data_IF_335785976454
#
_entry.id   IF_335785976454
#
_cell.length_a   1.000
_cell.length_b   1.000
_cell.length_c   1.000
_cell.angle_alpha   90.00
_cell.angle_beta   90.00
_cell.angle_gamma   90.00
#
_symmetry.space_group_name_H-M   'P 1'
#
loop_
_entity.id
_entity.type
_entity.pdbx_description
1 polymer ?
#
# COMPACT_ATOMS: atom_id res chain seq x y z
N UNK A 1 -3.97 26.60 0.88
CA UNK A 1 -4.52 26.60 0.11
C UNK A 1 -5.95 25.75 -0.04
N UNK A 2 -6.78 25.77 -0.59
CA UNK A 2 -8.31 24.96 -0.49
C UNK A 2 -7.74 24.04 -1.48
N UNK A 3 -7.68 22.56 -1.09
CA UNK A 3 -7.99 21.36 -1.27
C UNK A 3 -8.89 20.92 -1.31
N UNK A 4 -9.26 19.79 -2.55
CA UNK A 4 -10.76 19.07 -2.66
C UNK A 4 -9.60 17.75 -2.40
N UNK A 5 -10.46 16.71 -1.72
CA UNK A 5 -9.35 15.32 -1.54
C UNK A 5 -10.59 14.52 -2.28
N UNK A 6 -10.66 13.80 -2.91
CA UNK A 6 -11.85 12.67 -3.66
C UNK A 6 -11.28 11.49 -3.15
N UNK A 7 -12.40 10.72 -1.87
CA UNK A 7 -12.04 9.94 -1.66
C UNK A 7 -11.53 9.42 -0.25
N UNK A 8 -11.58 10.62 0.51
CA UNK A 8 -10.56 10.95 1.51
C UNK A 8 -11.58 10.16 2.87
N UNK A 9 -12.24 9.08 2.74
CA UNK A 9 -12.82 8.41 3.89
C UNK A 9 -12.45 6.78 3.97
N UNK A 10 -11.90 6.61 2.71
CA UNK A 10 -11.06 5.49 2.72
C UNK A 10 -9.81 5.03 3.84
N UNK A 11 -8.97 3.87 3.47
CA UNK A 11 -7.85 3.75 4.33
C UNK A 11 -6.37 4.76 4.20
N UNK A 12 -6.40 5.23 3.16
CA UNK A 12 -4.82 6.16 2.92
C UNK A 12 -6.02 7.84 3.32
N UNK A 13 -7.03 7.99 3.05
CA UNK A 13 -7.53 9.31 2.82
C UNK A 13 -7.82 10.05 4.36
N UNK A 14 -8.47 9.81 4.88
CA UNK A 14 -8.29 10.38 6.05
C UNK A 14 -6.56 10.80 6.74
N UNK A 15 -5.78 9.44 6.39
CA UNK A 15 -4.39 10.61 7.22
C UNK A 15 -3.76 11.67 5.62
N UNK A 16 -4.08 11.21 4.86
CA UNK A 16 -3.87 12.33 4.00
C UNK A 16 -4.56 13.54 4.30
N UNK A 17 -6.08 14.16 4.32
CA UNK A 17 -6.89 15.18 5.55
C UNK A 17 -5.99 15.41 6.32
N UNK A 18 -5.71 14.62 7.47
CA UNK A 18 -4.92 14.96 8.55
C UNK A 18 -4.14 15.73 8.62
N UNK A 19 -2.96 15.30 7.64
CA UNK A 19 -1.60 15.95 7.02
C UNK A 19 -1.77 17.28 6.54
N UNK A 20 -2.64 17.38 5.53
CA UNK A 20 -2.89 18.58 4.75
C UNK A 20 -3.42 20.08 6.19
N UNK A 21 -4.61 18.87 6.86
CA UNK A 21 -5.13 20.00 8.29
C UNK A 21 -4.40 20.32 8.85
N UNK A 22 -3.56 19.87 9.24
CA UNK A 22 -2.53 19.76 10.13
C UNK A 22 -1.65 20.86 9.61
N UNK A 23 -1.40 20.47 8.28
CA UNK A 23 -0.32 21.95 7.82
C UNK A 23 -1.10 23.21 7.61
N UNK A 24 -2.45 23.35 7.81
CA UNK A 24 -2.90 24.52 7.65
C UNK A 24 -3.51 24.91 6.60
N UNK A 25 -4.25 23.79 5.88
CA UNK A 25 -4.55 23.94 4.40
C UNK A 25 -6.50 23.70 4.63
N UNK A 26 -7.20 24.74 4.20
CA UNK A 26 -8.40 24.34 3.85
C UNK A 26 -8.87 23.11 3.08
N UNK A 27 -9.46 21.89 3.85
CA UNK A 27 -9.48 20.80 3.29
C UNK A 27 -11.50 20.84 3.07
N UNK A 28 -11.51 19.99 2.11
CA UNK A 28 -12.76 19.27 1.46
C UNK A 28 -12.49 18.19 0.67
N UNK A 29 -13.70 17.53 1.52
CA UNK A 29 -13.95 15.68 1.18
C UNK A 29 -14.38 15.71 0.38
N UNK A 30 -14.49 14.71 -0.81
CA UNK A 30 -15.71 14.42 -1.53
C UNK A 30 -15.69 12.89 -1.45
N UNK A 31 -16.69 11.82 -0.92
CA UNK A 31 -17.27 10.82 -0.95
C UNK A 31 -18.53 10.25 -0.55
N UNK A 32 -18.52 8.95 -0.83
CA UNK A 32 -20.09 8.28 -0.33
C UNK A 32 -20.91 8.64 0.28
N UNK A 33 -20.36 8.71 1.64
CA UNK A 33 -20.84 8.49 2.83
C UNK A 33 -20.04 8.77 4.19
N UNK A 34 -21.31 9.93 5.00
CA UNK A 34 -20.81 10.52 5.75
C UNK A 34 -20.63 9.76 7.04
N UNK A 35 -19.47 9.37 7.81
CA UNK A 35 -19.02 9.27 8.98
C UNK A 35 -19.28 10.68 9.99
N UNK A 36 -20.08 10.96 10.24
CA UNK A 36 -19.98 12.27 11.07
C UNK A 36 -19.03 12.71 11.64
N UNK A 37 -18.52 13.27 10.28
CA UNK A 37 -17.19 14.59 10.41
C UNK A 37 -17.04 16.12 10.79
N UNK A 38 -16.75 16.91 11.83
CA UNK A 38 -16.73 17.97 11.62
C UNK A 38 -16.07 18.85 10.48
N UNK A 39 -15.80 17.82 9.43
CA UNK A 39 -15.28 18.13 8.37
C UNK A 39 -15.83 19.11 7.43
N UNK A 40 -15.46 19.92 6.37
CA UNK A 40 -16.38 20.27 4.98
C UNK A 40 -16.21 18.78 3.94
N UNK A 41 -17.74 18.49 3.69
CA UNK A 41 -17.67 17.67 3.17
C UNK A 41 -18.44 17.73 2.23
N UNK A 42 -18.96 17.16 0.91
CA UNK A 42 -19.73 16.83 -0.01
C UNK A 42 -19.99 15.34 -0.61
N UNK A 43 -21.35 14.84 -0.24
CA UNK A 43 -21.27 13.58 -0.32
C UNK A 43 -21.51 13.26 -2.11
N UNK A 44 -21.39 12.45 -2.40
CA UNK A 44 -21.02 11.97 -3.83
C UNK A 44 -20.31 10.75 -4.50
N UNK A 45 -21.04 10.06 -5.95
CA UNK A 45 -20.23 9.31 -5.60
C UNK A 45 -19.53 9.33 -7.48
N UNK A 46 -17.80 9.36 -6.81
CA UNK A 46 -16.94 9.32 -7.97
C UNK A 46 -17.22 8.45 -9.15
N UNK A 47 -17.76 8.01 -9.25
CA UNK A 47 -18.28 6.75 -10.21
C UNK A 47 -19.32 8.04 -11.27
N UNK A 48 -19.97 9.06 -11.12
CA UNK A 48 -20.86 10.02 -11.06
C UNK A 48 -19.70 11.23 -11.29
N UNK A 49 -19.15 11.52 -11.51
CA UNK A 49 -18.07 12.74 -10.65
C UNK A 49 -18.33 14.25 -11.51
N UNK A 50 -19.25 13.96 -12.78
CA UNK A 50 -19.67 14.81 -13.87
C UNK A 50 -20.68 15.34 -13.27
N UNK A 51 -21.44 14.76 -12.75
CA UNK A 51 -23.00 15.10 -12.22
C UNK A 51 -22.80 16.47 -10.87
N UNK A 52 -21.50 16.19 -10.37
CA UNK A 52 -21.11 17.01 -9.49
C UNK A 52 -20.26 18.28 -9.54
N UNK A 53 -19.75 18.40 -10.96
CA UNK A 53 -18.88 19.15 -11.33
C UNK A 53 -19.14 20.84 -10.96
N UNK A 54 -20.59 21.00 -11.40
CA UNK A 54 -20.85 22.63 -10.93
C UNK A 54 -20.46 23.06 -9.36
N UNK A 55 -20.88 22.03 -8.67
CA UNK A 55 -20.86 22.04 -7.39
C UNK A 55 -19.10 22.22 -6.53
N UNK A 56 -18.57 20.87 -7.25
CA UNK A 56 -16.92 20.77 -7.09
C UNK A 56 -15.66 22.28 -7.72
N UNK A 57 -16.30 22.42 -8.63
CA UNK A 57 -15.69 23.64 -9.77
C UNK A 57 -15.94 25.39 -8.44
N UNK A 58 -17.37 25.30 -7.89
CA UNK A 58 -17.66 26.34 -7.18
C UNK A 58 -16.76 26.67 -5.84
N UNK A 59 -15.97 25.41 -5.12
CA UNK A 59 -14.98 25.19 -4.84
C UNK A 59 -13.61 25.82 -4.70
N UNK A 60 -13.47 26.11 -5.83
CA UNK A 60 -12.62 27.19 -6.48
C UNK A 60 -11.22 26.13 -5.97
N UNK A 61 -11.08 25.18 -5.92
CA UNK A 61 -9.51 24.42 -5.57
C UNK A 61 -8.40 24.84 -6.07
N UNK A 62 -7.52 24.60 -5.44
CA UNK A 62 -5.75 25.22 -5.74
C UNK A 62 -5.75 23.80 -6.23
N UNK A 63 -5.56 22.34 -5.41
CA UNK A 63 -5.17 21.46 -5.75
C UNK A 63 -5.93 20.55 -5.48
N UNK A 64 -6.63 19.30 -6.77
CA UNK A 64 -7.45 17.88 -6.81
C UNK A 64 -6.66 17.04 -6.22
N UNK A 65 -6.96 16.02 -5.23
CA UNK A 65 -6.40 15.02 -4.58
C UNK A 65 -7.69 14.02 -4.92
N UNK A 66 -7.10 13.07 -6.10
CA UNK A 66 -7.53 11.65 -6.10
C UNK A 66 -7.04 10.04 -6.13
N UNK A 67 -7.33 10.03 -4.68
CA UNK A 67 -7.10 8.92 -3.30
C UNK A 67 -7.43 7.38 -4.32
N UNK A 68 -9.29 7.51 -4.91
CA UNK A 68 -9.32 6.26 -5.40
C UNK A 68 -9.64 6.14 -7.19
N UNK A 69 -8.45 6.56 -7.83
CA UNK A 69 -8.69 7.27 -9.52
C UNK A 69 -8.41 5.42 -9.68
N UNK A 70 -9.14 4.77 -10.66
CA UNK A 70 -8.83 3.43 -10.76
C UNK A 70 -8.54 3.07 -12.59
N UNK A 71 -9.33 4.30 -12.83
CA UNK A 71 -8.92 3.98 -14.16
C UNK A 71 -8.85 5.03 -15.29
N UNK A 72 -8.18 4.61 -16.17
CA UNK A 72 -8.22 5.93 -17.47
C UNK A 72 -9.53 6.70 -17.72
N UNK A 73 -10.72 5.95 -17.94
CA UNK A 73 -12.20 6.71 -18.18
C UNK A 73 -12.20 7.96 -16.64
N UNK A 74 -12.29 7.23 -15.12
CA UNK A 74 -12.57 8.10 -14.26
C UNK A 74 -10.97 8.74 -14.40
N UNK A 75 -9.87 8.93 -14.83
CA UNK A 75 -8.98 10.22 -15.45
C UNK A 75 -9.13 10.79 -15.98
N UNK A 76 -10.34 10.69 -17.25
CA UNK A 76 -10.75 11.42 -18.16
C UNK A 76 -11.50 12.53 -17.45
N UNK A 77 -12.77 11.89 -16.38
CA UNK A 77 -13.57 12.55 -15.82
C UNK A 77 -13.13 13.53 -14.85
N UNK A 78 -12.14 13.49 -14.33
CA UNK A 78 -11.09 14.02 -13.19
C UNK A 78 -10.84 15.50 -14.09
N UNK A 79 -10.12 15.04 -15.32
CA UNK A 79 -9.31 16.29 -15.72
C UNK A 79 -10.66 16.74 -16.20
N UNK A 80 -11.53 16.60 -16.97
CA UNK A 80 -12.63 17.38 -17.80
C UNK A 80 -13.37 17.91 -17.12
N UNK A 81 -13.09 17.55 -15.46
CA UNK A 81 -14.13 18.42 -14.52
C UNK A 81 -13.31 20.08 -13.80
N UNK A 82 -12.13 19.33 -13.66
CA UNK A 82 -11.25 20.35 -13.07
C UNK A 82 -10.10 21.39 -14.10
N UNK A 83 -10.24 21.15 -15.67
CA UNK A 83 -9.63 22.18 -16.11
C UNK A 83 -10.02 23.50 -16.04
N UNK A 84 -9.16 24.48 -15.88
CA UNK A 84 -9.72 25.75 -15.86
C UNK A 84 -10.53 25.75 -14.58
N UNK A 85 -10.31 24.77 -13.45
CA UNK A 85 -11.04 25.33 -11.97
C UNK A 85 -10.07 25.10 -11.19
N UNK A 86 -9.34 24.16 -11.26
CA UNK A 86 -7.95 24.03 -9.85
C UNK A 86 -6.55 24.62 -10.74
N UNK A 87 -5.53 24.54 -10.06
CA UNK A 87 -3.78 24.64 -10.61
C UNK A 87 -3.49 23.16 -11.19
N UNK A 88 -4.19 22.68 -10.30
CA UNK A 88 -2.65 21.31 -10.22
C UNK A 88 -3.59 20.08 -10.02
N UNK A 89 -3.52 18.95 -10.23
CA UNK A 89 -4.32 17.51 -9.88
C UNK A 89 -3.28 16.62 -9.17
N UNK A 90 -3.55 15.70 -8.42
CA UNK A 90 -2.49 14.83 -7.69
C UNK A 90 -3.20 13.56 -7.56
N UNK A 91 -2.45 12.65 -8.49
CA UNK A 91 -3.66 10.99 -8.38
C UNK A 91 -2.22 10.03 -8.30
N UNK A 92 -3.21 9.05 -7.33
CA UNK A 92 -2.52 8.32 -6.63
C UNK A 92 -2.58 7.04 -7.78
N UNK A 93 -1.49 6.49 -8.34
CA UNK A 93 -1.01 5.55 -9.27
C UNK A 93 -0.36 4.48 -8.13
N UNK A 94 0.29 3.53 -8.75
CA UNK A 94 0.28 2.23 -7.93
C UNK A 94 2.02 1.68 -8.49
N UNK A 95 3.09 1.08 -7.67
CA UNK A 95 3.94 0.42 -8.19
C UNK A 95 3.71 -0.58 -9.32
N UNK A 96 2.46 -1.22 -9.33
CA UNK A 96 1.98 -2.12 -10.24
C UNK A 96 2.07 -1.74 -11.56
N UNK A 97 2.22 -0.16 -11.84
CA UNK A 97 2.38 -0.27 -13.45
C UNK A 97 3.97 -0.85 -14.02
N UNK A 98 4.69 -0.93 -12.99
CA UNK A 98 6.22 -1.54 -13.64
C UNK A 98 5.99 -2.95 -14.52
N UNK A 99 6.97 -2.90 -15.25
CA UNK A 99 6.86 -4.08 -16.19
C UNK A 99 7.35 -5.00 -15.26
N UNK A 100 8.17 -5.06 -13.86
CA UNK A 100 8.44 -6.10 -13.12
C UNK A 100 7.60 -6.65 -12.26
N UNK A 101 6.51 -6.22 -12.19
CA UNK A 101 5.28 -6.94 -11.67
C UNK A 101 4.66 -7.60 -12.73
N UNK A 102 4.45 -6.96 -13.74
CA UNK A 102 3.87 -8.51 -15.09
C UNK A 102 4.27 -9.24 -14.67
N UNK A 103 5.54 -9.42 -14.74
CA UNK A 103 6.74 -10.36 -15.01
C UNK A 103 6.54 -11.09 -13.31
N UNK A 104 6.49 -10.92 -12.22
CA UNK A 104 5.99 -11.08 -11.08
C UNK A 104 4.84 -12.05 -11.14
N UNK A 105 4.06 -11.42 -11.93
CA UNK A 105 2.81 -12.30 -11.86
C UNK A 105 2.36 -13.47 -13.07
N UNK A 106 3.49 -13.62 -14.06
CA UNK A 106 3.19 -14.41 -15.65
C UNK A 106 2.77 -13.64 -16.35
N UNK A 107 2.24 -12.03 -16.51
CA UNK A 107 1.14 -11.59 -17.28
C UNK A 107 2.63 -10.85 -18.11
N UNK A 108 3.58 -10.91 -17.86
CA UNK A 108 4.56 -10.37 -18.81
C UNK A 108 5.92 -11.11 -19.58
N UNK A 109 6.01 -11.57 -20.77
CA UNK A 109 6.96 -12.82 -20.95
C UNK A 109 8.61 -11.39 -20.66
N UNK A 110 9.73 -12.58 -21.03
CA UNK A 110 11.17 -11.87 -20.60
C UNK A 110 11.82 -11.70 -19.57
N UNK A 111 12.90 -11.25 -19.66
CA UNK A 111 13.80 -10.96 -18.30
C UNK A 111 13.06 -10.43 -16.93
N UNK A 112 13.83 -11.09 -15.91
CA UNK A 112 13.84 -9.82 -14.84
C UNK A 112 14.16 -8.82 -14.78
N UNK A 113 13.36 -7.93 -14.50
CA UNK A 113 13.83 -6.34 -14.50
C UNK A 113 14.72 -6.11 -12.72
N UNK A 114 15.46 -5.36 -13.25
CA UNK A 114 16.53 -4.83 -12.34
C UNK A 114 15.99 -4.10 -11.28
N UNK A 115 16.61 -4.30 -10.13
CA UNK A 115 15.76 -3.05 -8.78
C UNK A 115 16.98 -3.13 -7.99
N UNK A 116 16.58 -2.01 -7.18
CA UNK A 116 15.33 -1.30 -7.56
C UNK A 116 14.84 -0.24 -8.68
N UNK A 117 13.55 -0.60 -8.86
CA UNK A 117 12.97 0.51 -9.81
C UNK A 117 12.83 1.75 -9.71
N UNK A 118 13.28 2.53 -10.80
CA UNK A 118 12.75 4.13 -10.56
C UNK A 118 11.80 4.39 -11.58
N UNK A 119 11.15 5.79 -11.37
CA UNK A 119 10.06 6.19 -12.06
C UNK A 119 10.33 5.90 -13.79
N UNK A 120 11.45 5.97 -14.42
CA UNK A 120 12.26 5.44 -15.58
C UNK A 120 12.00 4.24 -15.66
N UNK A 121 11.97 3.23 -15.05
CA UNK A 121 11.81 1.73 -15.44
C UNK A 121 10.35 1.22 -16.27
N UNK A 122 11.02 0.20 -17.28
CA UNK A 122 9.74 0.01 -18.34
C UNK A 122 8.47 -0.12 -17.09
N UNK A 123 7.43 0.06 -18.00
CA UNK A 123 6.02 -0.06 -17.61
C UNK A 123 5.64 -1.19 -18.11
N UNK A 124 4.39 -1.84 -17.86
CA UNK A 124 3.76 -3.10 -17.86
C UNK A 124 3.41 -2.37 -19.71
N UNK A 125 3.17 -3.57 -21.00
CA UNK A 125 2.60 -3.34 -22.11
C UNK A 125 1.45 -4.01 -21.87
N UNK A 126 0.95 -5.36 -20.89
CA UNK A 126 0.03 -5.84 -20.75
C UNK A 126 -0.63 -4.71 -20.43
N UNK A 127 -1.96 -4.49 -20.13
CA UNK A 127 -2.87 -3.19 -19.46
C UNK A 127 -3.38 -4.11 -18.35
N UNK A 128 -3.54 -5.86 -18.74
CA UNK A 128 -4.04 -6.44 -17.72
C UNK A 128 -3.53 -6.40 -16.52
N UNK A 129 -3.28 -5.60 -15.00
CA UNK A 129 -2.72 -5.58 -14.19
C UNK A 129 -2.61 -6.94 -13.07
N UNK A 130 -3.66 -7.40 -12.67
CA UNK A 130 -3.60 -8.77 -11.79
C UNK A 130 -4.15 -9.67 -13.04
N UNK A 131 -4.53 -11.07 -12.69
CA UNK A 131 -5.64 -12.03 -12.97
C UNK A 131 -6.99 -11.86 -13.10
N UNK A 132 -7.86 -11.93 -13.30
CA UNK A 132 -9.24 -12.10 -13.39
C UNK A 132 -9.37 -12.11 -12.09
N UNK A 133 -9.49 -13.10 -11.63
CA UNK A 133 -10.12 -13.47 -9.93
C UNK A 133 -9.35 -12.84 -9.07
N UNK A 134 -8.17 -12.08 -9.03
CA UNK A 134 -7.94 -11.08 -8.17
C UNK A 134 -8.82 -9.69 -8.35
N UNK A 135 -8.73 -9.58 -9.49
CA UNK A 135 -9.66 -8.58 -9.87
C UNK A 135 -11.05 -8.22 -9.08
N UNK A 136 -11.39 -9.53 -9.60
CA UNK A 136 -12.79 -9.48 -8.93
C UNK A 136 -12.52 -9.32 -7.24
N UNK A 137 -11.77 -10.41 -6.35
CA UNK A 137 -11.43 -10.08 -4.68
C UNK A 137 -11.26 -8.91 -4.63
N UNK A 138 -10.56 -8.27 -5.10
CA UNK A 138 -10.03 -6.60 -5.19
C UNK A 138 -11.41 -5.47 -5.10
N UNK A 139 -12.39 -5.99 -5.97
CA UNK A 139 -13.49 -5.20 -6.32
C UNK A 139 -14.49 -5.56 -5.19
N UNK A 140 -14.31 -6.51 -4.47
CA UNK A 140 -15.19 -6.90 -3.12
C UNK A 140 -14.96 -5.94 -2.00
N UNK A 141 -13.65 -6.21 -2.30
CA UNK A 141 -12.79 -5.23 -0.78
C UNK A 141 -13.29 -3.62 -1.38
N UNK A 142 -12.51 -3.06 -2.73
CA UNK A 142 -12.63 -2.09 -3.01
C UNK A 142 -13.63 -1.60 -3.66
N UNK A 143 -14.80 -1.17 -3.50
CA UNK A 143 -16.43 -1.05 -4.11
C UNK A 143 -15.98 0.05 -4.87
N UNK A 144 -15.18 1.01 -4.84
CA UNK A 144 -14.52 2.00 -5.61
C UNK A 144 -14.21 1.82 -7.32
N UNK A 145 -13.81 0.51 -7.38
CA UNK A 145 -12.16 -0.17 -8.02
C UNK A 145 -13.08 -0.49 -9.45
N UNK A 146 -12.77 0.01 -10.48
CA UNK A 146 -13.59 -0.09 -12.18
C UNK A 146 -13.23 -1.32 -12.37
N UNK A 147 -13.99 -1.54 -13.14
CA UNK A 147 -13.69 -2.63 -14.35
C UNK A 147 -12.58 -3.31 -14.83
N UNK A 148 -12.67 -1.46 -15.38
CA UNK A 148 -11.02 -1.73 -16.31
C UNK A 148 -10.02 -0.97 -15.71
N UNK A 149 -9.75 -1.84 -14.30
CA UNK A 149 -8.88 -0.98 -13.21
C UNK A 149 -6.87 -1.29 -14.38
N UNK A 150 -7.12 -0.36 -14.31
CA UNK A 150 -5.35 0.52 -14.40
C UNK A 150 -4.78 1.61 -14.35
N UNK A 151 -3.15 1.45 -14.08
CA UNK A 151 -2.80 2.87 -13.43
C UNK A 151 -1.96 3.21 -14.09
N UNK A 152 -1.78 2.35 -15.28
CA UNK A 152 -1.07 2.81 -16.81
C UNK A 152 -2.29 4.01 -17.39
N UNK A 153 -3.07 3.57 -17.86
CA UNK A 153 -4.10 4.88 -18.27
C UNK A 153 -4.40 6.07 -17.66
N UNK A 154 -4.47 5.81 -16.34
CA UNK A 154 -4.65 6.88 -15.26
C UNK A 154 -3.44 8.08 -15.75
N UNK A 155 -1.76 6.91 -15.38
CA UNK A 155 -0.63 7.81 -15.20
C UNK A 155 -0.80 9.16 -16.87
N UNK A 156 -1.50 8.54 -18.32
CA UNK A 156 -1.29 8.73 -19.63
C UNK A 156 -2.45 9.83 -19.28
N UNK A 157 -3.15 10.22 -18.58
CA UNK A 157 -4.75 10.95 -19.11
C UNK A 157 -4.18 12.22 -17.87
N UNK A 158 -3.95 11.79 -16.69
CA UNK A 158 -3.49 13.12 -15.48
C UNK A 158 -2.16 14.20 -16.46
N UNK A 159 -1.25 13.25 -17.02
CA UNK A 159 -0.03 13.61 -17.24
C UNK A 159 -0.19 14.55 -18.90
N UNK A 160 -1.33 14.09 -19.35
CA UNK A 160 -1.82 14.45 -20.77
C UNK A 160 -1.56 16.01 -21.58
N UNK A 161 -2.98 16.72 -20.16
CA UNK A 161 -3.00 17.93 -20.29
C UNK A 161 -2.05 19.46 -19.51
N UNK A 162 -2.11 19.36 -20.39
CA UNK A 162 -0.77 21.05 -20.23
C UNK A 162 -1.33 22.01 -19.31
N UNK A 163 -2.75 22.20 -19.60
CA UNK A 163 -3.11 23.74 -19.05
C UNK A 163 -3.43 23.60 -17.20
N UNK A 164 -3.56 21.37 -16.79
CA UNK A 164 -3.98 21.53 -15.57
C UNK A 164 -2.51 19.86 -15.17
N UNK A 165 -1.66 20.65 -14.87
CA UNK A 165 -0.55 19.73 -14.33
C UNK A 165 -0.89 18.96 -13.70
N UNK A 166 -0.42 17.42 -13.85
CA UNK A 166 -0.86 16.57 -12.86
C UNK A 166 0.52 16.01 -12.47
N UNK A 167 0.18 15.82 -11.11
CA UNK A 167 1.18 14.89 -10.36
C UNK A 167 0.59 13.51 -9.91
N UNK A 168 1.65 12.68 -10.34
CA UNK A 168 1.54 11.00 -9.77
C UNK A 168 2.08 10.74 -8.72
N UNK A 169 1.67 9.73 -8.29
CA UNK A 169 2.56 9.57 -7.04
C UNK A 169 2.63 7.87 -7.32
N UNK A 170 3.62 6.95 -7.35
CA UNK A 170 3.30 5.67 -7.20
C UNK A 170 3.26 5.04 -6.05
N UNK A 171 2.31 4.47 -5.61
CA UNK A 171 2.75 3.74 -4.21
C UNK A 171 2.91 2.58 -4.37
N UNK A 172 3.53 1.65 -2.85
CA UNK A 172 3.41 0.60 -2.89
C UNK A 172 3.10 -0.02 -2.53
N UNK A 173 2.93 -1.36 -1.40
CA UNK A 173 1.96 -1.96 -0.82
C UNK A 173 1.61 -1.28 0.82
N UNK A 174 0.86 -0.47 0.86
CA UNK A 174 0.43 0.34 1.91
C UNK A 174 0.10 -0.32 3.16
N UNK A 175 0.59 -0.15 4.40
CA UNK A 175 0.47 -0.87 5.36
C UNK A 175 -0.04 0.37 6.40
N UNK A 176 -1.05 -0.80 7.73
CA UNK A 176 -1.08 0.38 8.37
C UNK A 176 -2.29 0.23 9.07
N UNK A 177 -3.29 1.02 10.19
CA UNK A 177 -4.26 1.01 11.16
C UNK A 177 -5.29 1.07 9.82
N UNK A 178 -6.37 0.29 9.61
CA UNK A 178 -7.44 0.47 8.51
C UNK A 178 -7.10 0.09 7.52
N UNK A 179 -5.88 -0.74 6.86
CA UNK A 179 -5.92 -2.08 5.79
C UNK A 179 -6.46 -2.77 5.61
N UNK A 180 -7.52 -2.61 4.85
CA UNK A 180 -9.01 -3.65 4.61
C UNK A 180 -8.43 -4.89 3.83
N UNK A 181 -7.13 -5.16 3.42
CA UNK A 181 -6.17 -6.45 2.67
C UNK A 181 -6.01 -6.88 4.18
N UNK A 182 -5.61 -6.55 5.51
CA UNK A 182 -5.21 -7.46 6.45
C UNK A 182 -4.19 -7.92 6.58
N UNK A 183 -2.71 -7.32 5.67
CA UNK A 183 -1.46 -7.76 4.86
C UNK A 183 -1.33 -8.18 6.58
N UNK A 184 -1.31 -8.34 7.67
CA UNK A 184 -0.59 -8.38 9.03
C UNK A 184 -0.97 -9.76 9.47
N UNK A 185 -2.03 -9.87 9.05
CA UNK A 185 -3.36 -10.90 9.26
C UNK A 185 -2.77 -12.63 9.83
N UNK A 186 -2.38 -12.69 8.53
CA UNK A 186 -1.79 -14.00 8.24
C UNK A 186 -0.65 -14.60 9.20
N UNK A 187 -0.15 -13.31 9.55
CA UNK A 187 1.31 -13.53 10.76
C UNK A 187 0.75 -13.66 11.86
N UNK A 188 -0.04 -12.65 12.46
CA UNK A 188 -0.65 -12.65 13.22
C UNK A 188 -1.38 -13.34 13.96
N UNK A 189 -2.04 -14.07 12.95
CA UNK A 189 -3.21 -14.95 13.20
C UNK A 189 -2.29 -16.51 13.67
N UNK A 190 -1.24 -16.90 12.88
CA UNK A 190 -0.33 -18.21 13.65
C UNK A 190 0.51 -17.77 15.03
N UNK A 191 0.58 -16.41 15.23
CA UNK A 191 1.37 -16.12 16.74
C UNK A 191 0.02 -16.46 17.62
N UNK A 192 -1.18 -16.02 17.21
CA UNK A 192 -2.72 -16.36 18.03
C UNK A 192 -3.08 -17.82 18.40
N UNK A 193 -2.85 -18.55 17.50
CA UNK A 193 -3.03 -19.82 17.62
C UNK A 193 -1.96 -20.81 17.97
N UNK A 194 -0.87 -19.82 18.54
CA UNK A 194 0.00 -20.61 19.07
C UNK A 194 1.29 -21.83 18.62
N UNK A 195 1.52 -20.97 17.04
CA UNK A 195 2.02 -21.80 16.13
C UNK A 195 3.74 -21.21 16.83
N UNK A 196 5.03 -22.57 17.14
CA UNK A 196 6.27 -22.66 17.41
C UNK A 196 6.67 -21.42 16.49
N UNK A 197 6.69 -21.95 15.35
CA UNK A 197 6.86 -21.55 13.72
C UNK A 197 6.11 -20.56 12.38
N UNK A 198 6.50 -19.61 11.80
CA UNK A 198 6.14 -19.02 10.36
C UNK A 198 6.96 -19.68 9.55
N UNK A 199 6.27 -20.60 8.79
CA UNK A 199 6.69 -21.38 7.21
C UNK A 199 6.96 -20.60 6.36
N UNK A 200 7.75 -20.48 5.09
CA UNK A 200 7.82 -19.15 4.05
C UNK A 200 8.57 -20.95 3.25
N UNK A 201 8.04 -20.63 1.99
CA UNK A 201 8.26 -20.76 0.70
C UNK A 201 9.86 -20.53 0.70
N UNK A 202 11.14 -20.74 0.02
CA UNK A 202 12.43 -19.82 -0.03
C UNK A 202 12.35 -19.23 -1.03
N UNK A 203 11.33 -19.01 -1.83
CA UNK A 203 11.61 -17.84 -2.71
C UNK A 203 10.66 -17.06 -2.61
N UNK A 204 9.44 -17.03 -1.90
CA UNK A 204 9.12 -15.86 -1.29
C UNK A 204 9.46 -15.45 0.42
N UNK A 205 10.64 -15.94 0.91
CA UNK A 205 11.68 -15.49 2.20
C UNK A 205 12.21 -14.94 1.22
N UNK A 206 13.05 -15.09 0.24
CA UNK A 206 13.89 -14.27 -0.43
C UNK A 206 13.35 -12.89 -1.05
N UNK A 207 11.82 -13.31 -1.60
CA UNK A 207 11.12 -12.05 -2.43
C UNK A 207 11.45 -10.55 -1.60
N UNK A 208 11.27 -9.33 -2.53
CA UNK A 208 11.36 -8.06 -1.42
C UNK A 208 10.52 -7.58 -2.22
N UNK A 209 9.54 -6.61 -1.91
CA UNK A 209 8.68 -5.48 -2.37
C UNK A 209 8.76 -4.00 -1.84
N UNK A 210 8.08 -3.30 -2.27
CA UNK A 210 7.79 -2.05 -1.92
C UNK A 210 6.70 -2.00 -1.02
N UNK A 211 7.14 -1.56 0.44
CA UNK A 211 6.29 -0.96 1.41
C UNK A 211 6.26 0.37 1.62
N UNK A 212 5.38 0.74 2.07
CA UNK A 212 5.10 1.94 2.89
C UNK A 212 3.93 2.28 3.91
N UNK A 213 4.54 2.78 5.12
CA UNK A 213 3.72 2.80 6.12
C UNK A 213 2.06 3.87 5.58
N UNK A 214 1.27 3.70 6.34
CA UNK A 214 0.05 4.78 5.91
C UNK A 214 0.19 6.28 6.23
N UNK A 215 0.71 6.92 7.09
CA UNK A 215 0.97 8.13 7.67
C UNK A 215 2.05 8.60 7.01
N UNK A 216 3.39 7.67 6.96
CA UNK A 216 4.45 7.68 5.74
C UNK A 216 3.95 8.11 4.51
N UNK A 217 2.99 7.47 3.65
CA UNK A 217 2.23 7.71 2.56
C UNK A 217 1.73 8.88 2.14
N UNK A 218 1.14 8.81 3.60
CA UNK A 218 -0.26 10.06 3.56
C UNK A 218 0.78 11.26 3.52
N UNK A 219 2.01 11.51 4.59
CA UNK A 219 2.80 12.55 4.55
C UNK A 219 3.45 12.99 2.97
N UNK A 220 4.03 11.99 2.21
CA UNK A 220 4.28 12.40 0.82
C UNK A 220 3.28 12.73 -0.27
N UNK A 221 1.94 12.28 0.31
CA UNK A 221 1.46 12.77 -1.02
C UNK A 221 0.39 14.36 -0.42
N UNK A 222 0.82 14.59 0.69
CA UNK A 222 0.40 16.12 1.21
C UNK A 222 1.85 17.00 0.95
N UNK A 223 2.78 16.23 1.25
CA UNK A 223 3.43 17.05 0.28
C UNK A 223 3.97 17.53 -1.18
N UNK A 224 3.67 16.14 -1.79
CA UNK A 224 3.79 16.61 -3.22
C UNK A 224 2.53 17.39 -3.84
N UNK A 225 1.31 17.47 -2.85
CA UNK A 225 0.30 18.27 -3.16
C UNK A 225 0.65 20.13 -3.10
N UNK A 226 1.01 19.75 -1.65
CA UNK A 226 1.14 21.37 -1.66
C UNK A 226 2.67 22.02 -2.24
N UNK A 227 3.49 21.13 -2.83
CA UNK A 227 4.97 21.84 -3.65
C UNK A 227 4.73 21.67 -4.84
N UNK A 228 4.91 23.09 -4.92
CA UNK A 228 5.11 23.32 -6.36
C UNK A 228 5.74 22.85 -7.40
N UNK A 229 6.90 22.36 -6.93
CA UNK A 229 7.59 21.46 -7.61
C UNK A 229 7.40 20.49 -8.33
N UNK A 230 6.58 19.86 -7.15
CA UNK A 230 6.00 18.72 -7.51
C UNK A 230 5.20 17.93 -8.67
N UNK A 231 4.29 19.90 -9.51
CA UNK A 231 3.95 20.34 -10.97
C UNK A 231 4.18 19.23 -11.90
N UNK A 232 3.08 18.25 -12.95
CA UNK A 232 3.85 17.65 -13.92
C UNK A 232 4.89 16.30 -13.31
N UNK A 233 5.65 16.07 -12.26
CA UNK A 233 6.07 15.20 -11.92
C UNK A 233 6.00 13.74 -11.55
N UNK A 234 5.97 12.84 -11.76
CA UNK A 234 6.14 11.52 -10.90
C UNK A 234 7.13 11.20 -10.18
N UNK A 235 6.74 10.56 -8.98
CA UNK A 235 7.28 9.78 -8.17
C UNK A 235 6.96 8.42 -7.26
N UNK A 236 8.18 8.03 -7.37
CA UNK A 236 7.64 6.68 -6.41
C UNK A 236 7.90 7.15 -5.11
N UNK A 237 6.75 6.26 -4.25
CA UNK A 237 6.65 6.74 -2.68
C UNK A 237 6.93 5.08 -2.08
N UNK A 238 7.68 4.83 -1.32
CA UNK A 238 8.38 3.70 -0.74
C UNK A 238 8.86 4.08 0.96
N UNK A 239 9.00 3.28 1.90
CA UNK A 239 10.13 3.42 3.01
C UNK A 239 11.19 3.27 2.05
N UNK A 240 12.51 4.04 2.71
CA UNK A 240 13.62 4.09 2.66
C UNK A 240 14.59 2.47 2.67
N UNK A 241 14.27 1.64 3.63
CA UNK A 241 14.50 0.55 3.92
C UNK A 241 13.67 -0.57 3.40
N UNK A 242 14.77 -1.45 2.64
CA UNK A 242 13.46 -3.01 1.99
C UNK A 242 14.40 -4.22 2.50
N UNK A 243 13.26 -4.84 3.13
CA UNK A 243 13.77 -6.99 3.19
C UNK A 243 13.19 -7.47 2.70
N UNK A 244 13.82 -8.80 2.55
CA UNK A 244 12.96 -9.66 2.33
C UNK A 244 11.58 -10.08 2.98
N UNK A 245 10.78 -11.00 2.29
CA UNK A 245 9.67 -10.99 3.38
C UNK A 245 9.50 -11.97 4.47
N UNK A 246 11.10 -12.58 4.54
CA UNK A 246 11.27 -13.57 6.21
C UNK A 246 11.81 -12.60 6.94
N UNK A 247 12.70 -11.11 6.34
CA UNK A 247 12.94 -10.29 7.20
C UNK A 247 11.85 -9.58 7.55
N UNK A 248 10.88 -8.95 6.89
CA UNK A 248 9.80 -8.53 7.06
C UNK A 248 8.70 -9.63 8.56
N UNK A 249 8.00 -10.62 7.92
CA UNK A 249 7.38 -11.52 8.90
C UNK A 249 8.57 -11.60 10.44
N UNK A 250 9.73 -11.48 10.42
CA UNK A 250 10.10 -11.71 11.30
C UNK A 250 10.14 -10.11 12.42
N UNK A 251 10.36 -8.76 11.67
CA UNK A 251 10.08 -7.67 12.57
C UNK A 251 8.68 -7.61 12.54
N UNK A 252 7.44 -7.64 12.32
CA UNK A 252 5.86 -8.28 12.22
C UNK A 252 6.01 -8.99 13.78
N UNK A 253 6.69 -9.98 13.31
CA UNK A 253 6.31 -11.24 14.72
C UNK A 253 6.78 -10.62 16.00
N UNK A 254 7.86 -9.93 15.84
CA UNK A 254 9.07 -9.11 17.02
C UNK A 254 7.63 -7.83 17.44
N UNK A 255 7.20 -7.45 16.58
CA UNK A 255 6.57 -6.10 17.15
C UNK A 255 5.00 -6.53 18.06
N UNK A 256 4.50 -7.92 17.41
CA UNK A 256 3.64 -8.49 18.16
C UNK A 256 4.28 -9.16 19.35
N UNK A 257 5.45 -9.07 20.43
CA UNK A 257 6.11 -9.78 20.97
C UNK A 257 6.47 -11.00 20.71
N UNK A 258 5.98 -11.70 19.88
CA UNK A 258 5.95 -13.29 19.62
C UNK A 258 7.61 -13.82 20.02
N UNK A 259 7.93 -14.89 20.11
CA UNK A 259 9.16 -15.37 20.18
C UNK A 259 9.59 -17.08 19.41
N UNK A 260 9.74 -17.20 18.09
CA UNK A 260 9.72 -17.96 17.40
C UNK A 260 10.40 -18.02 16.86
N UNK A 261 10.27 -18.87 15.58
CA UNK A 261 11.17 -18.99 14.41
C UNK A 261 10.06 -18.69 12.29
N UNK A 262 10.92 -17.94 12.25
CA UNK A 262 10.84 -18.11 10.72
C UNK A 262 11.83 -18.81 10.18
N UNK A 263 10.90 -19.80 9.27
CA UNK A 263 11.95 -20.79 9.03
C UNK A 263 11.36 -20.64 7.17
N UNK A 264 12.53 -20.58 6.28
CA UNK A 264 12.34 -20.93 4.71
C UNK A 264 12.01 -21.94 4.91
N UNK A 265 11.70 -22.59 3.70
CA UNK A 265 11.25 -24.18 3.77
C UNK A 265 12.29 -24.83 2.04
N UNK A 266 12.61 -25.70 1.35
CA UNK A 266 13.09 -26.09 0.66
C UNK A 266 11.56 -26.44 -0.05
N UNK A 267 11.46 -26.31 -1.67
CA UNK A 267 10.43 -26.72 -2.60
C UNK A 267 9.56 -27.37 -2.58
N UNK A 268 10.62 -28.84 -2.15
CA UNK A 268 9.88 -30.26 -2.09
C UNK A 268 9.42 -30.63 -0.83
N UNK A 269 9.47 -29.69 0.58
CA UNK A 269 8.97 -29.06 1.48
C UNK A 269 8.09 -28.67 1.75
N UNK A 270 7.72 -27.36 1.33
CA UNK A 270 6.56 -26.84 1.00
C UNK A 270 5.72 -27.66 1.28
N UNK A 271 4.65 -26.71 2.16
CA UNK A 271 3.15 -27.49 2.12
C UNK A 271 2.41 -26.43 0.92
N UNK A 272 1.55 -26.50 0.35
CA UNK A 272 0.73 -26.19 -0.95
C UNK A 272 0.22 -25.25 -0.72
N UNK A 273 -0.41 -24.91 0.71
CA UNK A 273 -1.10 -23.65 0.59
C UNK A 273 0.01 -22.31 1.00
N UNK A 274 1.47 -22.85 1.00
CA UNK A 274 2.36 -21.52 1.40
C UNK A 274 3.38 -21.40 -0.35
N UNK A 275 2.88 -22.64 -1.61
CA UNK A 275 3.56 -22.21 -2.75
C UNK A 275 3.34 -20.80 -3.19
N UNK A 276 4.49 -20.57 -3.62
CA UNK A 276 4.55 -19.29 -4.75
C UNK A 276 3.18 -19.09 -5.79
N UNK A 277 2.26 -18.07 -5.64
CA UNK A 277 1.19 -17.89 -6.97
C UNK A 277 2.13 -17.19 -7.57
N UNK A 278 3.22 -16.89 -7.94
CA UNK A 278 3.50 -16.23 -8.97
C UNK A 278 5.63 -16.54 -9.21
N UNK A 279 6.07 -15.54 -10.41
CA UNK A 279 7.50 -15.96 -10.72
C UNK A 279 8.21 -14.61 -9.31
N UNK A 280 9.01 -15.06 -8.30
CA UNK A 280 9.03 -14.78 -7.27
C UNK A 280 10.81 -14.53 -7.41
N UNK A 281 11.41 -15.01 -8.71
CA UNK A 281 12.80 -14.73 -8.61
C UNK A 281 12.69 -13.18 -9.34
N UNK A 282 11.56 -12.77 -9.82
CA UNK A 282 11.39 -11.30 -9.80
C UNK A 282 11.06 -10.20 -8.66
N UNK A 283 11.80 -9.98 -8.08
CA UNK A 283 11.82 -8.60 -6.63
C UNK A 283 10.74 -7.46 -7.29
N UNK A 284 10.52 -6.98 -6.31
CA UNK A 284 9.89 -5.81 -6.74
C UNK A 284 9.78 -4.69 -6.23
N UNK A 285 11.02 -4.37 -5.76
CA UNK A 285 11.62 -2.80 -4.47
C UNK A 285 11.53 -1.73 -5.33
N UNK A 286 11.68 -0.55 -4.85
CA UNK A 286 11.19 0.51 -5.90
C UNK A 286 12.19 1.97 -5.44
N UNK A 287 12.72 2.70 -5.68
CA UNK A 287 13.45 4.19 -5.26
C UNK A 287 12.38 4.83 -4.86
N UNK A 288 12.75 4.83 -3.84
CA UNK A 288 11.91 6.82 -3.65
C UNK A 288 13.04 8.11 -3.65
N UNK A 289 14.29 7.87 -4.32
CA UNK A 289 15.14 8.83 -3.70
C UNK A 289 15.01 10.24 -4.72
N UNK A 290 13.86 10.00 -6.15
CA UNK A 290 13.82 10.67 -6.11
C UNK A 290 12.74 11.98 -5.16
N UNK A 291 11.59 11.15 -4.66
CA UNK A 291 10.79 12.64 -3.99
C UNK A 291 11.76 13.30 -3.00
N UNK A 292 12.63 12.41 -2.15
CA UNK A 292 13.08 12.78 -1.25
C UNK A 292 14.10 13.97 -1.67
N UNK A 293 14.86 13.79 -2.65
CA UNK A 293 15.82 14.54 -3.55
C UNK A 293 15.31 15.90 -3.90
N UNK A 294 13.83 15.90 -4.84
CA UNK A 294 13.52 17.14 -5.00
C UNK A 294 12.81 17.73 -4.08
N UNK A 295 12.19 16.82 -3.37
CA UNK A 295 11.12 17.59 -2.03
C UNK A 295 11.12 17.69 -0.63
N UNK A 296 12.14 17.06 -0.81
CA UNK A 296 12.96 16.89 0.66
C UNK A 296 11.93 15.73 1.86
N UNK A 297 11.49 15.00 1.13
CA UNK A 297 10.32 13.91 1.95
C UNK A 297 11.22 13.18 2.85
N UNK A 298 11.05 13.26 3.88
CA UNK A 298 11.20 12.27 4.99
C UNK A 298 10.24 11.49 5.54
N UNK A 299 10.31 9.90 5.95
CA UNK A 299 9.12 9.39 6.74
C UNK A 299 8.91 10.24 8.24
N UNK A 300 7.93 10.48 8.52
CA UNK A 300 7.90 11.08 9.66
C UNK A 300 7.24 10.12 10.93
N UNK A 301 7.00 8.76 10.47
CA UNK A 301 6.99 7.74 11.88
C UNK A 301 8.04 6.65 11.29
N UNK A 302 8.73 6.48 12.40
CA UNK A 302 10.00 4.83 12.27
C UNK A 302 9.15 3.90 12.49
N UNK A 303 10.07 3.18 11.55
CA UNK A 303 9.75 1.71 10.88
C UNK A 303 8.92 0.81 12.60
N UNK A 304 9.31 1.29 13.79
CA UNK A 304 9.55 -0.05 15.02
C UNK A 304 7.62 0.93 15.44
N UNK A 305 7.71 2.08 14.98
CA UNK A 305 6.57 2.50 15.87
C UNK A 305 4.88 2.29 14.52
N UNK A 306 5.77 2.43 13.49
CA UNK A 306 4.56 2.15 12.09
C UNK A 306 4.40 0.26 12.33
N UNK A 307 4.68 -0.64 12.88
CA UNK A 307 4.45 -1.48 12.77
C UNK A 307 4.06 -1.82 14.56
N UNK A 308 4.58 -0.86 15.49
CA UNK A 308 3.59 -1.72 16.24
C UNK A 308 2.39 -1.25 16.41
N UNK A 309 2.07 0.09 15.94
CA UNK A 309 0.41 0.39 15.63
C UNK A 309 -0.68 -0.13 14.74
N UNK A 310 0.13 -0.64 13.37
CA UNK A 310 -0.22 -1.65 12.45
C UNK A 310 -0.90 -3.13 13.47
N UNK A 311 0.46 -3.77 14.22
CA UNK A 311 -0.01 -4.66 14.91
C UNK A 311 -1.04 -4.55 15.77
N UNK A 312 -1.21 -4.29 16.51
CA UNK A 312 -2.00 -3.42 17.78
C UNK A 312 -3.24 -3.08 17.44
N UNK A 313 -3.45 -2.66 16.22
CA UNK A 313 -4.84 -2.17 15.12
C UNK A 313 -5.44 -3.42 15.07
N UNK A 314 -4.50 -4.35 14.06
CA UNK A 314 -4.78 -5.41 13.02
C UNK A 314 -5.53 -6.36 13.91
N UNK A 315 -4.62 -6.85 15.43
CA UNK A 315 -5.42 -7.42 16.57
C UNK A 315 -6.69 -7.45 17.22
N UNK A 316 -6.61 -5.66 16.99
CA UNK A 316 -8.34 -5.64 17.50
C UNK A 316 -8.91 -5.14 16.53
N UNK A 317 -8.74 -5.64 15.49
CA UNK A 317 -9.72 -5.47 13.80
C UNK A 317 -9.38 -6.69 12.97
N UNK A 318 -9.25 -7.73 13.66
CA UNK A 318 -9.10 -9.25 12.74
C UNK A 318 -10.31 -9.02 11.46
N UNK A 319 -9.80 -9.57 10.08
CA UNK A 319 -11.08 -9.48 9.09
C UNK A 319 -12.37 -10.38 9.37
N UNK A 320 -13.25 -10.36 9.43
CA UNK A 320 -14.46 -10.46 9.36
C UNK A 320 -14.76 -12.25 9.03
N UNK A 321 -14.05 -12.06 7.70
CA UNK A 321 -14.56 -13.80 7.42
C UNK A 321 -12.56 -14.10 6.75
N UNK A 322 -12.34 -15.72 7.51
CA UNK A 322 -11.09 -16.06 7.18
C UNK A 322 -11.23 -17.30 6.38
N UNK A 323 -10.16 -17.13 5.14
CA UNK A 323 -10.14 -18.17 4.27
C UNK A 323 -9.11 -18.89 4.98
N UNK A 324 -9.70 -20.23 5.90
CA UNK A 324 -8.93 -21.22 6.57
C UNK A 324 -8.08 -21.40 5.79
N UNK A 325 -8.27 -21.82 4.13
CA UNK A 325 -7.31 -22.99 3.23
C UNK A 325 -6.14 -22.48 3.56
N UNK A 326 -5.64 -20.96 3.65
CA UNK A 326 -4.31 -20.02 4.32
C UNK A 326 -3.66 -21.16 5.61
N UNK A 327 -4.61 -21.63 6.07
CA UNK A 327 -3.95 -22.19 7.21
C UNK A 327 -3.97 -23.63 7.77
N UNK A 328 -3.44 -24.76 6.65
CA UNK A 328 -3.83 -26.01 6.77
C UNK A 328 -2.33 -26.24 8.13
N UNK A 329 -2.72 -25.72 9.35
CA UNK A 329 -1.32 -26.29 10.39
C UNK A 329 -0.86 -27.97 10.35
N UNK A 330 -1.95 -28.75 10.03
CA UNK A 330 -1.54 -29.86 9.76
C UNK A 330 -0.34 -30.47 8.99
N UNK A 331 -0.32 -30.00 7.57
CA UNK A 331 0.76 -29.78 7.05
C UNK A 331 1.82 -28.66 7.53
N UNK A 332 1.59 -27.89 8.04
CA UNK A 332 3.16 -26.91 8.58
C UNK A 332 3.82 -27.92 9.58
N UNK A 333 2.71 -28.79 10.07
CA UNK A 333 3.37 -29.64 11.42
C UNK A 333 4.32 -30.56 10.84
N UNK A 334 3.96 -31.27 9.77
CA UNK A 334 5.07 -32.08 9.27
C UNK A 334 5.76 -30.87 8.85
N UNK A 335 5.77 -30.45 7.78
CA UNK A 335 7.24 -29.78 7.21
C UNK A 335 8.30 -29.09 8.16
N UNK A 336 7.29 -28.47 9.81
CA UNK A 336 8.10 -28.02 10.92
C UNK A 336 8.66 -29.16 11.62
N UNK A 337 8.22 -30.56 11.33
CA UNK A 337 9.18 -31.79 11.66
C UNK A 337 9.64 -32.43 11.15
N UNK A 338 10.20 -31.98 9.53
CA UNK A 338 11.18 -32.30 8.76
C UNK A 338 12.01 -31.52 8.29
N UNK A 339 13.08 -31.03 9.35
CA UNK A 339 14.32 -30.88 9.59
C UNK A 339 15.47 -30.52 8.38
N UNK A 340 15.49 -31.30 7.68
CA UNK A 340 16.01 -31.56 6.34
C UNK A 340 15.64 -30.67 5.48
N UNK A 341 14.10 -29.95 5.36
CA UNK A 341 13.53 -29.45 4.18
C UNK A 341 13.73 -27.67 4.72
N UNK A 342 14.50 -27.44 5.59
CA UNK A 342 14.57 -26.04 6.40
C UNK A 342 16.18 -25.52 5.70
N UNK A 343 15.75 -24.47 5.29
CA UNK A 343 16.92 -23.82 4.43
C UNK A 343 17.36 -22.50 5.20
N UNK A 344 16.85 -21.87 5.90
CA UNK A 344 16.89 -20.64 6.42
C UNK A 344 16.12 -20.40 7.56
N UNK A 345 16.85 -19.76 8.80
CA UNK A 345 15.74 -19.73 10.30
C UNK A 345 16.34 -18.46 11.07
N UNK A 346 15.23 -17.64 10.98
CA UNK A 346 15.56 -16.52 11.89
C UNK A 346 14.52 -16.72 12.84
N UNK A 347 15.71 -16.84 14.06
CA UNK A 347 14.81 -17.17 15.72
C UNK A 347 14.35 -15.70 16.16
N UNK A 348 13.36 -14.87 16.37
CA UNK A 348 12.63 -13.81 17.00
C UNK A 348 12.32 -13.72 18.45
N UNK A 349 12.91 -12.49 18.58
CA UNK A 349 13.34 -12.73 20.12
C UNK A 349 14.82 -12.37 21.02
N UNK A 350 15.42 -12.42 19.68
CA UNK A 350 16.90 -11.66 20.21
C UNK A 350 17.73 -10.63 20.21
N UNK A 351 16.86 -9.48 19.49
CA UNK A 351 17.36 -8.10 19.09
C UNK A 351 16.37 -7.73 20.74
N UNK A 352 17.74 -7.20 21.49
CA UNK A 352 18.04 -6.53 22.40
C UNK A 352 17.38 -5.26 22.00
N UNK A 353 15.93 -4.68 22.57
CA UNK A 353 15.64 -3.06 23.01
C UNK A 353 16.67 -2.73 23.61
N UNK A 354 17.00 -1.50 23.09
CA UNK A 354 17.72 -0.61 23.93
C UNK A 354 16.31 -0.13 25.08
N UNK A 355 17.06 -0.29 26.83
CA UNK A 355 16.25 0.11 27.79
C UNK A 355 15.66 1.56 27.75
N UNK A 356 14.66 1.98 27.42
CA UNK A 356 13.55 2.88 27.58
C UNK A 356 13.04 2.74 28.86
N UNK A 357 13.40 3.83 29.85
CA UNK A 357 12.53 4.22 30.76
C UNK A 357 11.46 3.78 31.25
N UNK A 358 10.97 3.10 32.08
CA UNK A 358 9.58 2.76 33.23
C UNK A 358 8.93 3.88 32.79
N UNK A 359 7.71 2.88 32.30
CA UNK A 359 5.97 3.00 32.22
C UNK A 359 5.64 1.90 32.68
N UNK A 360 5.21 1.46 33.69
CA UNK A 360 4.66 0.42 34.67
C UNK A 360 2.96 0.09 33.33
N UNK A 361 2.86 -0.55 32.77
CA UNK A 361 1.33 -1.17 32.71
C UNK A 361 0.89 -2.03 33.06
N UNK A 362 -0.52 -1.57 33.29
CA UNK A 362 -1.75 -2.12 33.93
C UNK A 362 -1.75 -3.39 33.71
N UNK A 363 -1.81 -4.19 34.48
CA UNK A 363 -2.11 -6.00 34.27
C UNK A 363 -3.75 -5.94 33.86
N UNK A 364 -4.30 -6.53 32.82
CA UNK A 364 -5.46 -6.66 32.74
C UNK A 364 -5.54 -8.44 32.86
N UNK A 365 -6.30 -8.33 33.90
CA UNK A 365 -6.70 -9.84 34.82
C UNK A 365 -7.98 -10.74 33.58
#
# INVERSE_FOLDING_TARGET
MRVLVIGGSGFIGPHVVDALENAGHDVTVFHRASKRSARREILGDRQHLGDYAGQLRALKPDVVIDVILSSGRQARALVNVFRGAASRLVALSSCDVYRACGVLHGLEPGPLEPVPLTEESPLRTNLQTYPPERITMLQQVFGWLDDEYDKIPVEREIRGDRELPGTVLRLPMVYGPGDMLHRFFPILKRIRDGRPAILLHEKTAAWSGPRGYVENVASAIALAATDSRAAGRIYNVAESETFPEMGWTAKIAGAAGWRGSVIALHPDGTPQHLMPAGNYDQHWTVSSARIREELGYEEPVELETALARTVDWELANPPEEIDLKQFDYAAEDEALGDEASHLRTITVGTLSLPSGDGAKRPAVV
#
